data_IF_587934563440
#
_entry.id   IF_587934563440
#
_cell.length_a   1.000
_cell.length_b   1.000
_cell.length_c   1.000
_cell.angle_alpha   90.00
_cell.angle_beta   90.00
_cell.angle_gamma   90.00
#
_symmetry.space_group_name_H-M   'P 1'
#
loop_
_entity.id
_entity.type
_entity.pdbx_description
1 polymer ?
#
# COMPACT_ATOMS: atom_id res chain seq x y z
N UNK A 1 -23.11 14.31 23.74
CA UNK A 1 -21.95 15.07 24.39
C UNK A 1 -21.05 14.08 22.75
N UNK A 2 -20.28 14.30 22.61
CA UNK A 2 -19.24 13.29 21.62
C UNK A 2 -18.28 13.03 22.44
N UNK A 3 -18.16 11.19 22.57
CA UNK A 3 -17.29 10.84 23.55
C UNK A 3 -15.92 11.34 22.97
N UNK A 4 -15.37 11.49 23.80
CA UNK A 4 -13.90 12.29 23.71
C UNK A 4 -12.60 11.20 23.36
N UNK A 5 -13.01 10.07 23.89
CA UNK A 5 -12.21 8.73 23.87
C UNK A 5 -12.48 8.19 21.92
N UNK A 6 -13.43 8.39 21.29
CA UNK A 6 -13.77 8.32 19.96
C UNK A 6 -13.25 9.96 19.22
N UNK A 7 -13.17 10.74 19.48
CA UNK A 7 -12.35 11.46 18.96
C UNK A 7 -11.17 11.38 18.94
N UNK A 8 -10.44 11.24 20.34
CA UNK A 8 -8.83 10.70 20.14
C UNK A 8 -8.39 9.61 19.21
N UNK A 9 -9.31 8.89 19.43
CA UNK A 9 -8.76 7.19 18.52
C UNK A 9 -8.64 8.14 17.14
N UNK A 10 -9.78 9.00 16.46
CA UNK A 10 -10.12 9.60 15.04
C UNK A 10 -8.63 10.03 14.85
N UNK A 11 -8.56 10.61 15.70
CA UNK A 11 -6.70 12.05 14.88
C UNK A 11 -6.14 11.15 15.38
N UNK A 12 -5.63 9.86 16.06
CA UNK A 12 -4.40 8.73 15.78
C UNK A 12 -4.26 8.09 14.84
N UNK A 13 -5.74 7.59 14.13
CA UNK A 13 -5.97 6.74 13.10
C UNK A 13 -5.34 7.75 11.93
N UNK A 14 -6.06 9.12 11.76
CA UNK A 14 -5.51 10.03 10.92
C UNK A 14 -4.16 10.20 10.90
N UNK A 15 -3.42 10.34 11.80
CA UNK A 15 -2.07 10.39 12.23
C UNK A 15 -0.99 9.53 11.58
N UNK A 16 -1.60 8.45 12.16
CA UNK A 16 -1.09 7.03 11.15
C UNK A 16 -1.52 7.00 9.85
N UNK A 17 -2.69 6.83 9.56
CA UNK A 17 -2.73 6.96 7.47
C UNK A 17 -1.79 8.27 6.70
N UNK A 18 -1.53 9.05 7.74
CA UNK A 18 -0.29 10.26 7.07
C UNK A 18 1.44 9.75 7.25
N UNK A 19 1.34 8.61 8.70
CA UNK A 19 2.84 8.40 8.21
C UNK A 19 3.11 7.23 7.09
N UNK A 20 2.00 6.55 7.34
CA UNK A 20 2.00 5.24 5.88
C UNK A 20 2.31 5.82 4.66
N UNK A 21 1.75 7.28 4.35
CA UNK A 21 1.62 7.62 2.94
C UNK A 21 2.49 8.44 2.72
N UNK A 22 3.70 9.08 3.77
CA UNK A 22 5.13 9.45 3.75
C UNK A 22 5.44 8.32 3.55
N UNK A 23 5.50 7.11 4.09
CA UNK A 23 6.15 5.85 3.74
C UNK A 23 6.33 5.41 1.98
N UNK A 24 4.94 5.62 1.93
CA UNK A 24 4.69 5.51 0.47
C UNK A 24 5.63 6.29 -0.78
N UNK A 25 5.38 7.32 -0.18
CA UNK A 25 6.32 8.31 -1.19
C UNK A 25 7.66 8.32 -0.66
N UNK A 26 8.35 7.58 -0.03
CA UNK A 26 9.73 7.68 0.16
C UNK A 26 9.57 6.40 -0.60
N UNK A 27 9.26 5.24 -0.74
CA UNK A 27 9.74 4.05 -1.17
C UNK A 27 9.62 4.24 -2.79
N UNK A 28 8.38 5.13 -3.13
CA UNK A 28 8.61 5.83 -4.58
C UNK A 28 9.50 6.18 -4.79
N UNK A 29 9.89 7.42 -4.85
CA UNK A 29 11.48 8.41 -4.52
C UNK A 29 12.46 7.44 -4.88
N UNK A 30 12.61 6.33 -4.01
CA UNK A 30 13.55 5.21 -4.02
C UNK A 30 13.67 4.35 -5.51
N UNK A 31 12.41 4.05 -5.72
CA UNK A 31 12.85 3.11 -6.85
C UNK A 31 12.98 3.70 -8.09
N UNK A 32 12.45 5.18 -7.97
CA UNK A 32 12.51 5.86 -9.35
C UNK A 32 13.83 6.28 -9.47
N UNK A 33 14.82 6.27 -8.22
CA UNK A 33 16.06 6.77 -8.18
C UNK A 33 17.06 5.43 -8.68
N UNK A 34 16.23 4.05 -7.84
CA UNK A 34 17.07 3.12 -8.26
C UNK A 34 17.07 2.59 -9.56
N UNK A 35 16.02 2.69 -10.27
CA UNK A 35 15.49 2.67 -11.68
C UNK A 35 16.31 3.65 -12.41
N UNK A 36 16.60 4.82 -12.36
CA UNK A 36 17.11 5.58 -13.07
C UNK A 36 18.34 5.40 -12.84
N UNK A 37 19.29 4.84 -11.78
CA UNK A 37 20.96 4.88 -11.93
C UNK A 37 20.79 3.22 -12.72
N UNK A 38 20.29 2.06 -12.63
CA UNK A 38 19.89 0.88 -13.44
C UNK A 38 20.00 1.53 -15.00
N UNK A 39 19.21 2.08 -15.12
CA UNK A 39 18.91 2.26 -16.65
C UNK A 39 19.81 3.26 -17.44
N UNK A 40 21.23 3.91 -16.32
CA UNK A 40 22.38 4.54 -16.81
C UNK A 40 23.70 3.32 -16.20
N UNK A 41 23.49 2.67 -15.35
CA UNK A 41 24.77 1.60 -15.65
C UNK A 41 23.85 0.58 -16.79
N UNK A 42 22.90 0.67 -16.96
CA UNK A 42 22.52 -0.36 -18.26
C UNK A 42 22.97 0.19 -19.53
N UNK A 43 23.27 1.62 -19.79
CA UNK A 43 23.47 2.52 -20.79
C UNK A 43 24.72 2.53 -20.86
N UNK A 44 25.74 2.34 -19.96
CA UNK A 44 27.30 2.33 -19.50
C UNK A 44 27.48 1.05 -20.03
N UNK A 45 26.92 -0.30 -19.70
CA UNK A 45 27.71 -1.57 -19.70
C UNK A 45 27.03 -2.35 -21.05
N UNK A 46 26.79 -1.42 -22.37
CA UNK A 46 26.47 -2.27 -23.75
C UNK A 46 27.14 -3.98 -23.88
N UNK A 47 26.77 -4.78 -23.70
CA UNK A 47 26.79 -6.02 -24.22
C UNK A 47 26.53 -6.99 -23.34
N UNK A 48 25.72 -8.27 -23.38
CA UNK A 48 25.21 -8.96 -24.14
C UNK A 48 23.70 -8.80 -24.52
N UNK A 49 22.65 -8.41 -25.28
CA UNK A 49 21.46 -7.76 -24.94
C UNK A 49 20.55 -8.73 -24.06
N UNK A 50 20.67 -10.53 -23.89
CA UNK A 50 20.14 -11.35 -23.66
C UNK A 50 19.70 -11.56 -22.48
N UNK A 51 20.85 -11.49 -21.68
CA UNK A 51 20.29 -11.00 -20.13
C UNK A 51 20.24 -10.20 -19.42
N UNK A 52 20.49 -9.44 -19.92
CA UNK A 52 19.90 -7.72 -19.31
C UNK A 52 18.09 -8.19 -19.43
N UNK A 53 17.56 -8.76 -20.23
CA UNK A 53 16.10 -9.12 -20.90
C UNK A 53 15.37 -9.75 -19.73
N UNK A 54 16.66 -11.37 -19.70
CA UNK A 54 16.12 -11.80 -18.48
C UNK A 54 15.72 -11.43 -17.23
N UNK A 55 17.20 -10.35 -16.81
CA UNK A 55 16.92 -9.86 -15.61
C UNK A 55 15.80 -8.66 -15.38
N UNK A 56 15.55 -7.91 -16.47
CA UNK A 56 14.68 -7.25 -16.32
C UNK A 56 12.98 -7.99 -16.22
N UNK A 57 12.61 -9.10 -17.21
CA UNK A 57 11.81 -9.77 -17.14
C UNK A 57 11.27 -10.32 -15.64
N UNK A 58 12.42 -11.40 -14.92
CA UNK A 58 12.53 -11.48 -13.74
C UNK A 58 12.30 -10.59 -12.53
N UNK A 59 12.67 -9.46 -12.76
CA UNK A 59 12.36 -8.61 -11.61
C UNK A 59 11.48 -7.69 -11.69
N UNK A 60 10.79 -8.04 -13.04
CA UNK A 60 9.28 -7.50 -13.29
C UNK A 60 8.05 -8.93 -12.86
N UNK A 61 8.33 -9.60 -13.33
CA UNK A 61 7.55 -11.02 -12.62
C UNK A 61 7.70 -10.64 -11.17
N UNK A 62 8.61 -10.89 -10.45
CA UNK A 62 8.55 -11.00 -8.80
C UNK A 62 7.84 -9.72 -8.36
N UNK A 63 8.17 -8.82 -8.67
CA UNK A 63 7.59 -7.10 -8.06
C UNK A 63 5.74 -7.00 -9.11
N UNK A 64 5.27 -8.09 -9.97
CA UNK A 64 4.39 -7.77 -10.20
C UNK A 64 3.08 -9.01 -9.21
N UNK A 65 4.10 -9.96 -8.68
CA UNK A 65 3.84 -10.92 -7.63
C UNK A 65 2.92 -10.19 -6.30
N UNK A 66 4.43 -9.41 -6.10
CA UNK A 66 4.44 -8.73 -4.74
C UNK A 66 3.03 -7.20 -4.81
N UNK A 67 3.07 -6.24 -5.95
CA UNK A 67 1.80 -5.99 -5.91
C UNK A 67 0.53 -6.59 -6.18
N UNK A 68 0.46 -7.81 -6.52
CA UNK A 68 -0.94 -8.72 -6.71
C UNK A 68 -1.05 -8.87 -5.12
N UNK A 69 -0.27 -9.25 -4.25
CA UNK A 69 -0.48 -9.46 -3.00
C UNK A 69 -0.71 -8.59 -1.99
N UNK A 70 -0.31 -7.18 -2.29
CA UNK A 70 -0.59 -6.10 -1.68
C UNK A 70 -2.39 -6.11 -2.16
N UNK A 71 -2.36 -5.64 -3.42
CA UNK A 71 -3.85 -5.36 -3.83
C UNK A 71 -5.00 -6.50 -3.01
N UNK A 72 -4.92 -7.77 -3.62
CA UNK A 72 -4.84 -8.37 -2.59
C UNK A 72 -5.63 -7.98 -1.16
N UNK A 73 -4.53 -8.13 0.05
CA UNK A 73 -4.42 -7.02 1.32
C UNK A 73 -5.29 -6.02 1.25
N UNK A 74 -5.34 -4.95 0.24
CA UNK A 74 -5.76 -3.93 0.57
C UNK A 74 -7.58 -4.52 -0.10
N UNK A 75 -7.68 -5.14 -1.09
CA UNK A 75 -9.31 -5.50 -0.66
C UNK A 75 -9.70 -6.06 0.13
N UNK A 76 -9.03 -6.79 0.72
CA UNK A 76 -9.25 -7.69 2.04
C UNK A 76 -9.77 -6.45 3.12
N UNK A 77 -8.85 -5.80 3.55
CA UNK A 77 -8.60 -4.36 4.13
C UNK A 77 -10.20 -3.82 4.12
N UNK A 78 -10.40 -3.51 2.20
CA UNK A 78 -11.70 -2.33 2.48
C UNK A 78 -12.51 -3.21 3.04
N UNK A 79 -12.85 -4.44 2.58
CA UNK A 79 -13.93 -4.86 2.60
C UNK A 79 -14.45 -4.67 4.29
N UNK A 80 -13.51 -5.20 5.01
CA UNK A 80 -13.23 -5.50 6.45
C UNK A 80 -13.69 -3.99 6.70
N UNK A 81 -13.07 -2.91 6.33
CA UNK A 81 -13.65 -1.81 7.01
C UNK A 81 -15.03 -1.17 6.63
N UNK A 82 -15.82 -1.73 4.83
CA UNK A 82 -17.36 -1.88 4.81
C UNK A 82 -17.77 -2.16 6.06
N UNK A 83 -17.98 -3.95 6.59
CA UNK A 83 -18.52 -4.44 7.12
C UNK A 83 -18.62 -3.35 8.78
N UNK A 84 -17.46 -3.25 9.25
CA UNK A 84 -17.39 -2.31 10.18
C UNK A 84 -18.17 -0.80 10.18
N UNK A 85 -18.44 -0.55 9.26
CA UNK A 85 -18.79 0.84 8.86
C UNK A 85 -20.72 0.28 9.29
N UNK A 86 -20.87 -0.89 8.47
CA UNK A 86 -22.35 -1.23 8.26
C UNK A 86 -23.01 -1.69 9.68
N UNK A 87 -22.11 -1.97 10.84
CA UNK A 87 -22.18 -2.19 11.87
C UNK A 87 -22.43 -0.80 12.32
N UNK A 88 -21.63 -0.20 12.19
CA UNK A 88 -21.78 1.13 13.12
C UNK A 88 -23.34 1.95 12.93
N UNK A 89 -23.48 1.79 11.50
CA UNK A 89 -24.41 2.60 10.58
C UNK A 89 -26.04 1.75 11.54
N UNK A 90 -25.82 0.38 11.56
CA UNK A 90 -27.26 -0.53 12.39
C UNK A 90 -26.44 -0.81 13.68
N UNK A 91 -26.39 0.30 14.59
CA UNK A 91 -26.61 0.20 15.56
C UNK A 91 -27.78 -0.94 15.81
N UNK A 92 -27.60 -2.25 16.55
CA UNK A 92 -28.85 -3.01 16.87
C UNK A 92 -29.78 -2.67 17.75
N UNK A 93 -30.80 -2.10 17.39
CA UNK A 93 -31.78 -1.68 18.67
C UNK A 93 -32.04 -2.91 18.86
N UNK A 94 -31.66 -3.35 19.86
CA UNK A 94 -31.92 -4.04 21.34
C UNK A 94 -33.38 -3.34 21.62
N UNK A 95 -34.28 -3.49 21.43
CA UNK A 95 -35.72 -3.79 22.03
C UNK A 95 -35.17 -3.78 23.66
N UNK A 96 -34.90 -3.06 24.17
CA UNK A 96 -34.96 -3.18 25.97
C UNK A 96 -36.33 -3.87 26.57
N UNK A 97 -36.50 -5.19 27.23
CA UNK A 97 -37.72 -5.61 26.97
C UNK A 97 -37.47 -6.05 28.58
#
# INVERSE_FOLDING_TARGET
MIDAHASKTLAQAIDAGRQTQRHLECLTRQIMARAGRQAMTAKAGAGPRKYHHELVHRLTFERWVELDVIACSLAVQEQAIGELRHRDEFPTHHPAA
#
